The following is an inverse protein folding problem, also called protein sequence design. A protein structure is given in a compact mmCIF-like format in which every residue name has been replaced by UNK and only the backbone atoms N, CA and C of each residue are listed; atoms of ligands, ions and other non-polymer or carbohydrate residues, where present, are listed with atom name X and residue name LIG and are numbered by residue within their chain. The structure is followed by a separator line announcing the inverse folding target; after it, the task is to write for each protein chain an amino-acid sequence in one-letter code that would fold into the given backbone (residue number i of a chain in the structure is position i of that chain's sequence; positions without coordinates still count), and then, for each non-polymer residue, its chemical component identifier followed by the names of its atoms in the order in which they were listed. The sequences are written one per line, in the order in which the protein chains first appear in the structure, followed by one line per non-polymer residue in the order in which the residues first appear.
data_IF_504749035460
#
_entry.id   IF_504749035460
#
_cell.length_a   1.000
_cell.length_b   1.000
_cell.length_c   1.000
_cell.angle_alpha   90.00
_cell.angle_beta   90.00
_cell.angle_gamma   90.00
#
_symmetry.space_group_name_H-M   'P 1'
#
loop_
_entity.id
_entity.type
_entity.pdbx_description
1 polymer ?
#
# COMPACT_ATOMS: atom_id res chain seq x y z
N UNK A 1 14.76 11.86 0.85
CA UNK A 1 14.37 11.79 -1.25
C UNK A 1 13.55 11.05 -0.97
N UNK A 2 12.05 11.12 -2.04
CA UNK A 2 11.25 10.52 -1.86
C UNK A 2 11.48 8.87 -2.75
N UNK A 3 11.01 7.95 -2.97
CA UNK A 3 11.19 6.90 -3.80
C UNK A 3 9.78 6.84 -4.86
N UNK A 4 10.02 6.57 -5.92
CA UNK A 4 8.70 6.41 -6.83
C UNK A 4 8.14 4.60 -6.48
N UNK A 5 6.62 4.85 -6.47
CA UNK A 5 5.93 3.89 -6.19
C UNK A 5 4.77 3.76 -6.98
N UNK A 6 4.61 2.72 -7.48
CA UNK A 6 3.46 1.85 -7.97
C UNK A 6 2.11 1.53 -7.21
N UNK A 7 0.87 2.01 -7.06
CA UNK A 7 -0.06 1.89 -6.46
C UNK A 7 -1.04 0.88 -6.59
N UNK A 8 -1.31 -0.39 -6.29
CA UNK A 8 -2.27 -0.83 -6.11
C UNK A 8 -3.51 -0.74 -5.36
N UNK A 9 -4.98 -0.63 -5.35
CA UNK A 9 -5.74 -0.70 -5.03
C UNK A 9 -6.28 -1.32 -3.39
N UNK A 10 -5.24 -2.61 -3.10
CA UNK A 10 -5.96 -3.09 -2.38
C UNK A 10 -4.85 -2.03 -1.11
N UNK A 11 -3.87 -1.89 -1.13
CA UNK A 11 -2.84 -1.19 -0.38
C UNK A 11 -3.75 0.39 -0.01
N UNK A 12 -4.37 1.68 -1.23
CA UNK A 12 -4.95 2.07 -0.79
C UNK A 12 -5.94 1.81 0.08
N UNK A 13 -6.79 1.53 -0.05
CA UNK A 13 -8.06 0.48 0.50
C UNK A 13 -7.69 0.73 1.87
N UNK A 14 -7.20 -0.22 2.29
CA UNK A 14 -6.55 -0.63 3.47
C UNK A 14 -5.55 0.71 4.02
N UNK A 15 -4.50 0.76 3.69
CA UNK A 15 -4.36 2.12 4.22
C UNK A 15 -5.10 3.47 4.79
N UNK A 16 -6.18 3.61 3.80
CA UNK A 16 -7.05 5.00 4.24
C UNK A 16 -7.88 4.04 5.53
N UNK A 17 -8.61 3.02 5.13
CA UNK A 17 -9.29 2.21 6.23
C UNK A 17 -8.27 2.71 7.57
N UNK A 18 -6.98 2.40 8.13
CA UNK A 18 -6.41 2.81 9.46
C UNK A 18 -5.92 4.07 9.34
N UNK A 19 -5.88 5.42 8.27
CA UNK A 19 -5.59 6.02 8.64
C UNK A 19 -3.97 6.57 8.55
N UNK A 20 -3.39 5.65 7.79
CA UNK A 20 -2.23 5.84 7.57
C UNK A 20 -1.66 6.48 6.26
N UNK A 21 -2.61 6.77 5.08
CA UNK A 21 -2.19 7.62 3.97
C UNK A 21 -1.43 8.59 3.98
N UNK A 22 -1.58 9.74 5.08
CA UNK A 22 -0.73 11.03 4.64
C UNK A 22 0.48 10.23 5.29
N UNK A 23 1.21 9.38 5.94
CA UNK A 23 2.26 9.43 5.83
C UNK A 23 3.28 8.96 4.94
N UNK A 24 2.50 8.53 3.78
CA UNK A 24 2.82 7.95 2.31
C UNK A 24 4.10 9.01 1.58
N UNK A 25 3.34 9.96 1.55
CA UNK A 25 3.79 10.90 0.98
C UNK A 25 5.15 11.88 1.61
N UNK A 26 5.13 11.17 2.60
CA UNK A 26 6.75 11.37 3.46
C UNK A 26 7.84 10.30 2.80
N UNK A 27 7.26 9.38 2.02
CA UNK A 27 8.60 8.51 1.51
C UNK A 27 7.95 8.38 0.03
N UNK A 28 6.87 8.18 -0.67
CA UNK A 28 6.95 7.88 -1.81
C UNK A 28 6.14 9.17 -2.41
N UNK A 29 6.61 9.40 -3.72
CA UNK A 29 6.27 9.35 -4.54
C UNK A 29 5.32 8.78 -5.35
N UNK A 30 3.86 8.54 -5.53
CA UNK A 30 2.97 7.85 -5.93
C UNK A 30 2.28 7.89 -6.98
N UNK A 31 2.87 6.52 -7.75
CA UNK A 31 2.33 6.71 -9.20
C UNK A 31 0.69 5.86 -9.28
N UNK A 32 -0.04 5.52 -10.03
CA UNK A 32 -1.53 4.93 -10.53
C UNK A 32 -1.47 4.89 -11.22
N UNK A 33 -2.32 3.60 -12.06
CA UNK A 33 -2.65 3.30 -13.04
C UNK A 33 -4.38 4.30 -13.08
N UNK A 34 -4.68 3.85 -14.88
CA UNK A 34 -6.10 4.07 -14.85
C UNK A 34 -7.22 3.29 -14.02
N UNK A 35 -6.69 1.93 -14.75
CA UNK A 35 -7.36 0.73 -14.01
C UNK A 35 -7.61 0.53 -12.61
N UNK A 36 -6.42 1.03 -11.56
CA UNK A 36 -6.24 0.88 -10.23
C UNK A 36 -7.19 2.80 -9.81
N UNK A 37 -7.56 3.68 -10.53
CA UNK A 37 -8.13 4.92 -10.03
C UNK A 37 -9.82 4.79 -10.05
N UNK A 38 -10.10 3.47 -11.41
CA UNK A 38 -11.89 2.52 -12.13
C UNK A 38 -11.93 1.86 -10.19
N UNK A 39 -10.91 1.42 -9.89
CA UNK A 39 -11.58 0.25 -8.44
C UNK A 39 -11.92 0.86 -7.41
N UNK A 40 -11.12 2.30 -7.38
CA UNK A 40 -11.06 2.73 -5.95
C UNK A 40 -12.40 3.91 -6.01
N UNK A 41 -12.62 4.49 -6.93
CA UNK A 41 -13.78 5.44 -6.99
C UNK A 41 -14.70 5.24 -7.82
N UNK A 42 -15.14 3.92 -8.85
CA UNK A 42 -16.26 3.31 -9.48
C UNK A 42 -17.12 3.05 -8.04
N UNK A 43 -18.49 3.57 -8.02
CA UNK A 43 -19.47 3.05 -7.13
C UNK A 43 -20.25 2.13 -7.79
N UNK A 44 -20.80 1.30 -7.88
CA UNK A 44 -21.97 0.22 -8.54
C UNK A 44 -22.81 1.47 -9.19
N UNK A 45 -23.17 1.74 -10.37
CA UNK A 45 -23.98 3.27 -10.61
C UNK A 45 -25.73 2.44 -9.98
N UNK A 46 -25.74 1.34 -9.28
CA UNK A 46 -26.88 0.82 -9.07
C UNK A 46 -27.39 0.75 -7.69
N UNK A 47 -26.17 1.28 -6.76
CA UNK A 47 -25.88 1.73 -5.41
C UNK A 47 -26.05 3.31 -5.09
N UNK A 48 -27.04 3.85 -4.58
CA UNK A 48 -27.07 4.55 -3.70
C UNK A 48 -25.54 5.51 -3.72
N UNK A 49 -25.27 6.70 -3.61
CA UNK A 49 -23.36 7.01 -3.76
C UNK A 49 -23.12 7.19 -2.22
N UNK A 50 -22.79 6.24 -2.25
CA UNK A 50 -21.86 5.95 -0.45
C UNK A 50 -21.08 6.62 -1.08
N UNK A 51 -20.26 7.67 -0.21
CA UNK A 51 -18.87 8.32 -0.68
C UNK A 51 -18.49 7.01 0.09
N UNK A 52 -17.29 6.70 -0.34
CA UNK A 52 -16.60 5.70 0.82
C UNK A 52 -15.30 6.67 0.56
N UNK A 53 -14.77 7.19 2.51
CA UNK A 53 -13.56 7.79 2.25
C UNK A 53 -12.43 7.40 1.98
N UNK A 54 -12.11 6.27 1.16
CA UNK A 54 -10.89 5.75 0.36
C UNK A 54 -11.01 6.27 -0.77
N UNK A 55 -12.18 6.57 -1.52
CA UNK A 55 -12.62 7.24 -2.65
C UNK A 55 -12.25 8.34 -2.76
N UNK A 56 -13.09 9.43 -1.63
CA UNK A 56 -12.92 10.87 -1.18
C UNK A 56 -11.61 10.89 -1.17
N UNK A 57 -10.93 10.37 -0.51
CA UNK A 57 -9.35 10.44 -0.05
C UNK A 57 -8.25 10.48 -1.42
N UNK A 58 -8.37 9.59 -1.91
CA UNK A 58 -7.88 9.49 -3.35
C UNK A 58 -7.91 10.66 -4.17
N UNK A 59 -9.68 11.05 -4.50
CA UNK A 59 -9.56 12.50 -5.03
C UNK A 59 -9.22 13.59 -4.80
N UNK A 60 -9.07 13.92 -3.40
CA UNK A 60 -8.83 14.59 -3.08
C UNK A 60 -7.24 14.88 -3.68
N UNK A 61 -6.46 13.82 -3.15
CA UNK A 61 -4.64 13.88 -3.23
C UNK A 61 -4.39 14.06 -4.45
N UNK A 62 -5.31 13.25 -5.18
CA UNK A 62 -5.15 13.42 -6.95
C UNK A 62 -5.33 15.10 -7.53
N UNK A 63 -6.13 15.77 -7.10
CA UNK A 63 -6.59 16.69 -7.30
C UNK A 63 -5.27 17.94 -6.85
N UNK A 64 -4.91 17.53 -5.82
CA UNK A 64 -3.58 18.21 -5.01
C UNK A 64 -2.28 17.42 -5.47
N UNK A 65 -2.51 17.17 -6.45
CA UNK A 65 -1.16 16.84 -7.12
C UNK A 65 0.07 15.57 -7.13
N UNK A 66 -0.60 15.19 -5.63
CA UNK A 66 0.25 14.16 -5.37
C UNK A 66 -0.22 13.03 -5.52
N UNK A 67 -0.91 12.51 -6.02
CA UNK A 67 -0.74 11.01 -6.69
C UNK A 67 -0.60 11.52 -8.48
N UNK A 68 0.14 10.68 -9.31
CA UNK A 68 0.41 11.18 -10.27
C UNK A 68 0.14 10.03 -11.53
N UNK A 69 -0.69 10.34 -12.57
CA UNK A 69 -1.23 8.83 -13.66
C UNK A 69 -0.24 8.53 -14.31
N UNK A 70 0.62 7.16 -14.44
CA UNK A 70 1.07 6.60 -15.31
C UNK A 70 1.06 5.13 -15.64
N UNK A 71 0.90 5.42 -16.86
CA UNK A 71 0.37 3.60 -17.51
C UNK A 71 1.58 2.48 -17.80
N UNK A 72 1.89 1.25 -17.13
CA UNK A 72 2.76 1.04 -18.06
C UNK A 72 2.76 0.61 -19.51
N UNK A 73 3.48 0.12 -20.11
CA UNK A 73 3.61 0.12 -21.69
C UNK A 73 2.95 -1.68 -21.74
N UNK A 74 3.40 -2.80 -21.02
CA UNK A 74 3.14 -4.08 -21.34
C UNK A 74 2.15 -4.59 -19.91
N UNK A 75 0.69 -4.48 -19.89
CA UNK A 75 0.21 -4.86 -19.01
C UNK A 75 0.43 -6.54 -18.66
N UNK A 76 0.98 -6.83 -17.05
CA UNK A 76 1.13 -8.25 -17.21
C UNK A 76 -0.34 -9.05 -17.04
N UNK A 77 -1.00 -10.43 -17.76
CA UNK A 77 -2.02 -10.91 -17.99
C UNK A 77 -2.52 -11.55 -16.51
N UNK A 78 -2.23 -11.71 -15.65
CA UNK A 78 -2.19 -12.22 -14.67
C UNK A 78 -2.56 -11.86 -13.71
N UNK A 79 -3.69 -12.31 -13.11
CA UNK A 79 -4.76 -11.19 -11.89
C UNK A 79 -5.57 -10.31 -12.60
N UNK A 80 -6.32 -9.60 -11.47
CA UNK A 80 -7.06 -8.58 -12.10
C UNK A 80 -6.41 -7.04 -12.83
N UNK A 81 -7.65 -6.66 -13.54
CA UNK A 81 -6.61 -5.50 -14.55
C UNK A 81 -5.97 -3.82 -13.70
N UNK A 82 -6.17 -3.98 -12.07
CA UNK A 82 -5.56 -3.15 -11.80
C UNK A 82 -4.47 -3.41 -10.90
N UNK A 83 -4.54 -4.77 -10.72
CA UNK A 83 -3.06 -5.56 -9.91
C UNK A 83 -1.85 -5.84 -11.26
N UNK A 84 -2.63 -5.74 -12.01
CA UNK A 84 -1.84 -6.20 -13.37
C UNK A 84 -1.15 -4.91 -13.84
N UNK A 85 -1.65 -4.36 -14.03
CA UNK A 85 -0.76 -2.97 -14.45
C UNK A 85 -0.27 -1.87 -13.33
N UNK A 86 -0.58 -2.51 -12.13
CA UNK A 86 0.19 -1.77 -11.07
C UNK A 86 1.55 -2.53 -10.72
N UNK A 87 1.63 -3.84 -10.62
CA UNK A 87 2.89 -5.07 -10.84
C UNK A 87 3.59 -4.71 -12.62
N UNK A 88 2.96 -4.67 -13.59
CA UNK A 88 3.99 -4.07 -14.96
C UNK A 88 4.24 -2.38 -14.78
N UNK A 89 3.69 -1.70 -13.98
CA UNK A 89 4.46 -0.28 -13.70
C UNK A 89 5.70 -0.57 -12.89
N UNK A 90 5.60 -1.28 -11.95
CA UNK A 90 6.73 -0.94 -11.07
C UNK A 90 7.76 -1.97 -11.53
N UNK A 91 7.11 -3.15 -12.24
CA UNK A 91 8.32 -3.33 -13.08
C UNK A 91 9.22 -2.90 -13.92
N UNK A 92 8.47 -2.37 -14.58
CA UNK A 92 9.27 -1.56 -15.93
C UNK A 92 10.18 -0.25 -15.36
N UNK A 93 9.34 0.26 -14.65
CA UNK A 93 10.76 1.50 -13.50
C UNK A 93 11.09 0.89 -13.05
N UNK A 94 11.39 -0.25 -12.10
CA UNK A 94 12.20 -0.40 -11.28
C UNK A 94 11.52 0.33 -9.83
N UNK A 95 10.72 0.67 -9.85
CA UNK A 95 10.06 1.11 -8.84
C UNK A 95 9.18 -0.05 -7.71
N UNK A 96 9.23 0.52 -6.18
CA UNK A 96 8.72 0.07 -5.48
C UNK A 96 7.20 -0.29 -5.87
N UNK A 97 6.60 -1.48 -5.63
CA UNK A 97 4.91 -1.55 -5.20
C UNK A 97 4.34 -1.65 -3.97
N UNK A 98 3.25 -0.89 -4.17
CA UNK A 98 1.97 -0.58 -2.80
C UNK A 98 1.61 -1.66 -3.02
N UNK A 99 1.34 -2.80 -2.39
CA UNK A 99 -0.29 -3.96 -2.68
C UNK A 99 -0.32 -4.38 -1.28
N UNK A 100 -1.36 -5.01 -1.02
CA UNK A 100 -1.51 -5.92 -0.01
C UNK A 100 -1.96 -6.73 0.05
N UNK A 101 -2.76 -7.51 -1.49
CA UNK A 101 -3.02 -8.56 -1.29
C UNK A 101 -1.81 -9.60 -1.59
N UNK A 102 -1.92 -10.84 -0.60
CA UNK A 102 -0.44 -11.65 -0.33
C UNK A 102 -0.26 -12.21 -2.02
N UNK A 103 -1.17 -12.98 -2.80
CA UNK A 103 -1.00 -13.81 -3.42
C UNK A 103 -0.06 -12.66 -4.71
N UNK A 104 -0.17 -11.75 -5.86
CA UNK A 104 0.26 -10.73 -6.33
C UNK A 104 1.41 -10.11 -5.73
N UNK A 105 1.51 -9.72 -4.29
CA UNK A 105 2.34 -9.43 -4.12
C UNK A 105 3.77 -10.98 -3.96
N UNK A 106 3.21 -11.85 -3.71
CA UNK A 106 4.20 -12.82 -3.78
C UNK A 106 4.35 -13.24 -5.28
N UNK A 107 3.61 -13.22 -6.43
CA UNK A 107 3.87 -13.10 -7.89
C UNK A 107 4.68 -11.96 -7.97
N UNK A 108 4.27 -10.74 -7.51
CA UNK A 108 5.33 -9.65 -8.26
C UNK A 108 7.03 -9.69 -7.16
N UNK A 109 7.10 -10.03 -6.55
CA UNK A 109 8.27 -10.43 -6.08
C UNK A 109 9.52 -11.59 -6.15
N UNK A 110 8.35 -12.54 -7.17
CA UNK A 110 9.21 -13.94 -8.19
C UNK A 110 10.02 -12.57 -9.14
N UNK A 111 9.22 -11.58 -9.62
CA UNK A 111 9.27 -10.94 -10.78
C UNK A 111 10.91 -10.23 -10.15
N UNK A 112 11.31 -9.85 -9.25
CA UNK A 112 12.11 -9.04 -8.58
C UNK A 112 12.11 -7.59 -8.37
N UNK A 113 10.52 -7.24 -7.96
CA UNK A 113 9.75 -6.34 -7.82
C UNK A 113 9.57 -6.03 -5.60
N UNK A 114 10.10 -5.30 -5.76
CA UNK A 114 10.43 -4.52 -4.66
C UNK A 114 8.65 -4.35 -4.13
N UNK A 115 8.69 -5.19 -3.14
CA UNK A 115 6.79 -4.83 -2.53
C UNK A 115 6.94 -4.09 -1.08
N UNK A 116 6.18 -3.15 -1.15
CA UNK A 116 5.73 -2.70 0.42
C UNK A 116 4.69 -2.98 0.93
N UNK A 117 3.64 -3.99 1.74
CA UNK A 117 2.34 -3.83 2.22
C UNK A 117 1.50 -3.19 3.21
N UNK A 118 1.03 -2.60 3.51
CA UNK A 118 0.46 -1.89 4.60
C UNK A 118 0.99 -2.44 6.30
N UNK A 119 0.97 -3.42 6.53
CA UNK A 119 1.91 -4.18 7.62
C UNK A 119 3.23 -3.75 7.79
N UNK A 120 3.97 -4.13 6.53
CA UNK A 120 5.02 -3.38 6.16
C UNK A 120 5.53 -1.91 6.15
N UNK A 121 4.21 -1.52 5.97
CA UNK A 121 4.34 0.22 5.89
C UNK A 121 4.20 0.66 7.62
N UNK A 122 3.56 -0.05 8.31
CA UNK A 122 3.49 0.30 9.96
C UNK A 122 4.64 0.06 10.41
N UNK A 123 5.66 -1.12 9.75
CA UNK A 123 6.93 -1.26 10.49
C UNK A 123 8.00 -0.23 10.10
N UNK A 124 7.73 -0.14 8.66
CA UNK A 124 8.56 1.40 7.91
C UNK A 124 8.22 2.75 8.98
N UNK A 125 7.07 2.84 9.20
CA UNK A 125 6.80 4.06 10.18
C UNK A 125 7.29 3.86 11.61
N UNK A 126 6.91 2.91 11.95
CA UNK A 126 8.14 2.59 13.21
C UNK A 126 9.72 2.72 13.43
N UNK A 127 10.00 1.99 12.16
CA UNK A 127 11.37 2.12 12.45
C UNK A 127 12.36 3.79 11.82
N UNK A 128 11.36 4.25 10.94
CA UNK A 128 11.42 6.06 11.27
C UNK A 128 10.65 6.70 11.99
N UNK A 129 10.99 5.89 13.40
CA UNK A 129 10.30 6.92 14.32
C UNK A 129 9.15 7.69 13.96
N UNK A 130 8.04 7.94 13.32
CA UNK A 130 6.90 8.65 12.83
C UNK A 130 6.00 7.75 13.59
N UNK A 131 6.21 6.72 14.33
CA UNK A 131 5.06 6.32 15.14
C UNK A 131 5.79 5.36 16.30
N UNK A 132 5.06 5.74 17.45
CA UNK A 132 5.68 4.24 18.66
C UNK A 132 5.27 3.35 18.66
N UNK A 133 6.45 2.31 19.09
CA UNK A 133 6.15 0.57 18.93
C UNK A 133 4.61 0.24 19.40
N UNK A 134 4.27 0.76 20.43
CA UNK A 134 2.62 0.63 20.99
C UNK A 134 1.46 0.86 19.77
N UNK A 135 2.00 2.02 18.67
CA UNK A 135 1.23 2.59 18.08
C UNK A 135 1.17 1.76 16.91
N UNK A 136 2.38 0.75 16.07
CA UNK A 136 2.58 0.07 14.90
C UNK A 136 2.18 -1.08 15.43
N UNK A 137 2.12 -1.60 16.91
CA UNK A 137 1.12 -2.74 17.21
C UNK A 137 -0.59 -2.32 16.88
N UNK A 138 -0.74 -1.63 17.35
CA UNK A 138 -2.38 -1.12 17.26
C UNK A 138 -2.41 -1.15 15.93
N UNK A 139 -2.12 -0.61 15.04
CA UNK A 139 -2.48 -0.86 13.83
C UNK A 139 -2.17 -2.55 13.00
N UNK A 140 -1.48 -3.28 13.50
CA UNK A 140 -1.36 -4.53 12.67
C UNK A 140 -2.80 -5.54 13.63
N UNK A 141 -2.79 -4.82 15.00
CA UNK A 141 -3.97 -5.30 15.55
C UNK A 141 -5.12 -4.94 14.67
N UNK A 142 -5.58 -4.21 14.37
CA UNK A 142 -6.72 -3.02 13.75
C UNK A 142 -6.55 -4.11 12.10
N UNK A 143 -5.49 -4.32 11.22
CA UNK A 143 -5.59 -4.72 9.89
C UNK A 143 -5.82 -6.90 10.20
N UNK A 144 -6.12 -7.00 11.02
CA UNK A 144 -6.06 -8.33 11.11
C UNK A 144 -7.31 -9.41 10.23
N UNK A 145 -7.92 -8.35 10.54
CA UNK A 145 -9.32 -8.94 9.66
C UNK A 145 -9.68 -8.61 8.26
N UNK A 146 -8.68 -8.02 7.94
CA UNK A 146 -8.35 -7.27 6.33
C UNK A 146 -7.19 -7.53 5.76
N UNK A 147 -6.36 -8.23 6.27
CA UNK A 147 -4.98 -8.60 6.09
C UNK A 147 -4.87 -9.90 5.86
N UNK A 148 -3.79 -10.49 4.98
CA UNK A 148 -3.03 -11.90 5.43
C UNK A 148 -2.46 -12.28 6.49
N UNK A 149 -2.76 -13.38 7.50
CA UNK A 149 -2.21 -13.24 8.48
C UNK A 149 -1.06 -13.82 8.32
N UNK A 150 -0.42 -14.01 7.30
CA UNK A 150 1.69 -14.27 7.04
C UNK A 150 1.77 -12.60 6.96
N UNK A 151 1.33 -11.80 6.41
CA UNK A 151 1.98 -10.32 6.24
C UNK A 151 1.52 -9.65 7.78
N UNK A 152 0.94 -10.09 8.23
CA UNK A 152 0.80 -9.53 9.62
C UNK A 152 2.05 -10.25 10.50
N UNK A 153 2.39 -11.46 10.97
CA UNK A 153 3.20 -12.18 11.50
C UNK A 153 4.40 -11.58 11.08
N UNK A 154 5.16 -11.33 9.57
CA UNK A 154 6.00 -11.13 9.58
C UNK A 154 6.68 -9.26 9.80
N UNK A 155 5.37 -8.84 9.48
CA UNK A 155 5.24 -7.67 10.42
C UNK A 155 5.42 -7.38 11.58
N UNK A 156 4.94 -8.06 12.78
CA UNK A 156 5.33 -8.20 13.98
C UNK A 156 6.56 -9.19 14.26
N UNK A 157 6.73 -9.82 13.64
CA UNK A 157 8.33 -10.30 13.84
C UNK A 157 9.25 -9.13 13.16
N UNK A 158 9.25 -8.12 12.40
CA UNK A 158 10.19 -7.51 11.84
C UNK A 158 10.14 -6.12 12.96
N UNK A 159 9.08 -5.98 13.70
CA UNK A 159 8.81 -4.71 14.54
C UNK A 159 9.12 -5.07 15.67
N UNK A 160 9.30 -6.35 16.53
CA UNK A 160 10.03 -6.57 17.63
C UNK A 160 11.58 -6.94 17.26
N UNK A 161 12.07 -6.91 16.80
CA UNK A 161 13.00 -7.03 15.95
C UNK A 161 14.09 -5.99 16.26
N UNK A 162 13.10 -4.77 15.50
CA UNK A 162 13.61 -3.67 15.37
C UNK A 162 13.66 -3.24 16.85
N UNK A 163 12.28 -3.27 17.91
CA UNK A 163 12.32 -3.09 19.27
C UNK A 163 13.41 -3.40 20.01
N UNK A 164 13.88 -4.98 20.21
CA UNK A 164 15.10 -5.12 20.62
C UNK A 164 16.07 -4.67 20.22
N UNK A 165 17.08 -4.10 19.27
CA UNK A 165 18.32 -3.80 18.30
C UNK A 165 17.69 -2.08 19.42
N UNK A 166 16.55 -1.56 19.38
CA UNK A 166 16.50 -0.39 20.37
C UNK A 166 16.49 -0.52 21.90
N UNK A 167 16.52 -1.63 22.55
CA UNK A 167 16.43 -1.70 23.82
C UNK A 167 15.43 -1.75 24.29
N UNK A 168 14.33 -1.65 23.54
CA UNK A 168 12.61 -1.30 24.18
C UNK A 168 12.07 -2.32 24.35
N UNK A 169 12.93 -3.93 23.96
CA UNK A 169 11.86 -4.85 24.33
C UNK A 169 13.29 -5.92 25.16
N UNK A 170 13.14 -6.23 26.07
CA UNK A 170 14.16 -7.13 26.67
C UNK A 170 14.11 -8.74 25.97
#
# INVERSE_FOLDING_TARGET
MQQDASLDTSFWNIAAQIGVVPYLFSFFKIHFCEAVEREIVTTDPNETPLVFPQAMLFTVFKEDGRLHQTEPNTPEPKFGVGEAHAISLARERSWILLINDYRPLRFAQTLGVRCVSVPGFCVLLYATQRITLAAARGYLRRLATTTSPRLIRQAEASADQIAIERGELL
#
